data_IF_746999149862
#
_entry.id   IF_746999149862
#
_cell.length_a   1.000
_cell.length_b   1.000
_cell.length_c   1.000
_cell.angle_alpha   90.00
_cell.angle_beta   90.00
_cell.angle_gamma   90.00
#
_symmetry.space_group_name_H-M   'P 1'
#
loop_
_entity.id
_entity.type
_entity.pdbx_description
1 polymer ?
#
# COMPACT_ATOMS: atom_id res chain seq x y z
N UNK A 1 6.87 14.57 -25.74
CA UNK A 1 6.85 13.75 -24.74
C UNK A 1 7.96 14.14 -23.78
N UNK A 2 7.80 15.49 -23.17
CA UNK A 2 8.69 15.61 -21.95
C UNK A 2 8.63 14.59 -20.84
N UNK A 3 9.58 13.44 -21.06
CA UNK A 3 9.82 12.86 -19.93
C UNK A 3 10.11 13.77 -18.59
N UNK A 4 9.11 13.48 -17.52
CA UNK A 4 9.72 14.07 -16.43
C UNK A 4 10.57 13.37 -15.76
N UNK A 5 11.94 13.37 -15.44
CA UNK A 5 13.22 13.30 -14.27
C UNK A 5 12.47 12.90 -13.05
N UNK A 6 11.98 13.64 -12.98
CA UNK A 6 11.34 13.30 -11.38
C UNK A 6 10.75 12.02 -11.05
N UNK A 7 10.13 11.23 -11.83
CA UNK A 7 9.54 9.94 -12.13
C UNK A 7 10.70 8.87 -11.91
N UNK A 8 11.96 9.14 -12.47
CA UNK A 8 12.75 8.21 -11.74
C UNK A 8 13.65 8.75 -10.60
N UNK A 9 13.74 10.01 -10.41
CA UNK A 9 14.11 10.01 -9.46
C UNK A 9 13.14 9.91 -7.45
N UNK A 10 12.13 9.77 -7.98
CA UNK A 10 10.74 9.21 -7.13
C UNK A 10 11.46 7.91 -7.03
N UNK A 11 10.96 7.31 -7.98
CA UNK A 11 11.44 5.73 -8.58
C UNK A 11 12.87 5.16 -7.62
N UNK A 12 13.93 6.23 -7.64
CA UNK A 12 15.55 5.67 -7.36
C UNK A 12 15.46 5.85 -5.79
N UNK A 13 14.61 7.07 -4.97
CA UNK A 13 14.01 7.30 -3.82
C UNK A 13 13.39 6.29 -2.77
N UNK A 14 12.37 5.74 -3.61
CA UNK A 14 11.11 4.52 -2.98
C UNK A 14 12.04 3.30 -2.94
N UNK A 15 13.13 2.75 -3.85
CA UNK A 15 13.81 1.78 -4.16
C UNK A 15 15.09 1.73 -3.10
N UNK A 16 15.36 2.95 -2.95
CA UNK A 16 16.76 3.03 -1.26
C UNK A 16 15.95 3.16 -0.26
N UNK A 17 14.60 3.95 -0.33
CA UNK A 17 13.86 3.69 0.73
C UNK A 17 13.53 2.10 0.95
N UNK A 18 12.97 1.22 0.44
CA UNK A 18 12.72 -0.40 0.55
C UNK A 18 13.89 -0.96 0.67
N UNK A 19 15.09 -0.38 0.13
CA UNK A 19 16.36 -1.49 0.40
C UNK A 19 16.72 -1.15 2.20
N UNK A 20 16.78 0.18 2.29
CA UNK A 20 17.00 0.62 3.70
C UNK A 20 15.81 -0.68 4.99
N UNK A 21 14.67 -0.30 4.28
CA UNK A 21 13.35 -0.98 5.11
C UNK A 21 14.10 -2.42 5.10
N UNK A 22 14.83 -2.80 3.91
CA UNK A 22 15.03 -4.32 4.02
C UNK A 22 16.27 -4.90 5.14
N UNK A 23 17.33 -3.87 5.08
CA UNK A 23 18.25 -3.44 6.06
C UNK A 23 17.88 -3.36 7.52
N UNK A 24 16.68 -2.38 7.73
CA UNK A 24 16.28 -2.15 8.91
C UNK A 24 15.43 -3.34 9.95
N UNK A 25 14.71 -4.38 8.93
CA UNK A 25 14.07 -5.50 9.38
C UNK A 25 14.90 -6.46 9.53
N UNK A 26 16.65 -6.59 8.45
CA UNK A 26 17.54 -7.66 9.41
C UNK A 26 17.93 -7.02 10.03
N UNK A 27 17.78 -6.40 11.10
CA UNK A 27 19.21 -5.80 11.75
C UNK A 27 18.65 -5.41 13.32
N UNK A 28 16.96 -5.16 13.27
CA UNK A 28 16.23 -4.46 14.56
C UNK A 28 15.43 -5.69 14.96
N UNK A 29 15.35 -5.96 16.46
CA UNK A 29 14.78 -7.05 16.89
C UNK A 29 13.11 -6.67 16.90
N UNK A 30 12.77 -5.26 16.98
CA UNK A 30 11.35 -5.12 16.87
C UNK A 30 10.99 -4.69 15.23
N UNK A 31 11.50 -4.58 14.38
CA UNK A 31 10.79 -5.14 13.13
C UNK A 31 10.67 -7.04 12.94
N UNK A 32 11.45 -7.56 13.53
CA UNK A 32 11.58 -8.76 13.29
C UNK A 32 10.22 -9.44 14.02
N UNK A 33 10.24 -8.41 15.26
CA UNK A 33 9.18 -9.76 16.25
C UNK A 33 7.98 -9.59 15.66
N UNK A 34 7.52 -8.13 15.01
CA UNK A 34 6.42 -7.57 15.07
C UNK A 34 6.24 -7.67 13.34
N UNK A 35 7.26 -8.65 12.79
CA UNK A 35 7.12 -8.88 11.02
C UNK A 35 6.48 -7.59 10.38
N UNK A 36 6.89 -6.15 10.62
CA UNK A 36 6.54 -5.11 9.75
C UNK A 36 6.46 -5.83 8.40
N UNK A 37 6.30 -5.08 7.44
CA UNK A 37 6.24 -5.14 6.15
C UNK A 37 7.57 -4.25 5.56
N UNK A 38 8.22 -4.53 4.53
CA UNK A 38 9.16 -3.21 4.69
C UNK A 38 8.40 -2.22 3.76
N UNK A 39 7.56 -2.23 2.80
CA UNK A 39 6.36 -1.07 2.03
C UNK A 39 5.94 -0.19 2.90
N UNK A 40 5.34 -0.78 3.99
CA UNK A 40 5.39 0.08 5.48
C UNK A 40 6.35 0.96 6.13
N UNK A 41 7.36 0.39 6.22
CA UNK A 41 8.25 1.10 6.75
C UNK A 41 9.19 2.22 6.05
N UNK A 42 9.50 1.56 4.71
CA UNK A 42 9.72 2.38 3.77
C UNK A 42 8.99 3.73 3.28
N UNK A 43 7.23 3.50 3.71
CA UNK A 43 6.44 4.36 3.47
C UNK A 43 6.68 5.59 4.58
N UNK A 44 6.88 5.03 6.24
CA UNK A 44 6.84 5.66 7.04
C UNK A 44 8.39 6.13 7.22
N UNK A 45 9.47 5.74 6.58
CA UNK A 45 10.38 6.64 6.20
C UNK A 45 10.44 7.72 5.58
N UNK A 46 9.86 7.72 4.24
CA UNK A 46 9.08 8.63 3.18
C UNK A 46 8.55 9.60 3.67
N UNK A 47 7.52 9.76 4.44
CA UNK A 47 6.68 10.25 5.10
C UNK A 47 6.77 11.53 5.26
N UNK A 48 7.64 11.85 6.22
CA UNK A 48 7.97 12.74 6.60
C UNK A 48 8.89 13.59 6.04
N UNK A 49 10.13 13.14 4.67
CA UNK A 49 11.28 13.47 3.59
C UNK A 49 9.59 14.44 2.41
N UNK A 50 8.97 13.79 2.23
CA UNK A 50 8.06 13.88 0.89
C UNK A 50 6.77 15.38 1.71
N UNK A 51 7.02 16.04 2.72
CA UNK A 51 6.30 16.41 3.82
C UNK A 51 6.89 17.34 3.98
N UNK A 52 8.26 17.33 4.21
CA UNK A 52 8.94 18.40 5.15
C UNK A 52 10.13 18.61 4.55
N UNK A 53 10.79 17.94 3.68
CA UNK A 53 12.37 17.65 2.99
C UNK A 53 12.00 18.31 1.39
N UNK A 54 11.50 17.36 1.39
CA UNK A 54 11.65 17.67 -0.58
C UNK A 54 10.94 18.82 -0.96
N UNK A 55 9.91 19.48 -0.76
CA UNK A 55 8.89 20.44 -0.85
C UNK A 55 10.23 21.64 -0.88
N UNK A 56 10.85 21.36 0.02
CA UNK A 56 12.31 22.64 -0.19
C UNK A 56 13.46 22.68 -1.13
N UNK A 57 13.31 21.12 -1.51
CA UNK A 57 14.20 21.48 -3.01
C UNK A 57 13.06 21.53 -4.31
N UNK A 58 12.16 22.09 -4.55
CA UNK A 58 11.12 22.02 -5.16
C UNK A 58 10.63 20.60 -6.25
N UNK A 59 10.48 19.36 -5.64
CA UNK A 59 10.10 18.04 -5.46
C UNK A 59 8.72 18.41 -5.15
N UNK A 60 7.63 18.12 -5.95
CA UNK A 60 6.51 18.03 -5.17
C UNK A 60 5.95 16.36 -5.58
N UNK A 61 4.72 15.96 -4.89
CA UNK A 61 4.08 15.28 -4.62
C UNK A 61 3.16 14.41 -6.39
N UNK A 62 3.05 15.27 -7.32
CA UNK A 62 2.35 14.64 -8.37
C UNK A 62 2.92 13.93 -8.74
N UNK A 63 4.08 13.50 -9.35
CA UNK A 63 4.63 12.09 -9.69
C UNK A 63 4.65 10.63 -8.95
N UNK A 64 4.72 11.04 -7.79
CA UNK A 64 4.19 9.86 -6.53
C UNK A 64 2.60 9.68 -6.53
N UNK A 65 1.68 10.95 -7.30
CA UNK A 65 0.15 10.30 -7.18
C UNK A 65 0.18 9.31 -8.55
N UNK A 66 1.27 10.08 -9.48
CA UNK A 66 0.71 9.10 -10.90
C UNK A 66 1.46 7.66 -10.97
N UNK A 67 2.34 7.59 -9.86
CA UNK A 67 2.79 6.56 -9.90
C UNK A 67 1.92 5.45 -8.88
N UNK A 68 1.42 5.47 -7.99
CA UNK A 68 0.28 5.43 -7.55
C UNK A 68 -0.78 4.93 -8.54
N UNK A 69 -1.47 5.72 -8.85
CA UNK A 69 -2.24 5.69 -9.75
C UNK A 69 -2.20 4.57 -10.94
N UNK A 70 -1.09 4.57 -11.88
CA UNK A 70 -0.27 3.63 -12.67
C UNK A 70 -0.28 2.21 -11.96
N UNK A 71 0.55 1.91 -10.75
CA UNK A 71 0.67 1.20 -10.46
C UNK A 71 -0.45 0.24 -10.16
N UNK A 72 -1.27 1.01 -9.01
CA UNK A 72 -2.71 0.05 -8.53
C UNK A 72 -3.77 -0.19 -9.92
N UNK A 73 -3.42 0.21 -11.07
CA UNK A 73 -4.01 0.10 -11.79
C UNK A 73 -3.58 -0.76 -12.47
N UNK A 74 -2.43 -1.03 -12.88
CA UNK A 74 -1.49 -2.32 -13.43
C UNK A 74 -1.66 -3.54 -12.28
N UNK A 75 -1.79 -3.68 -10.86
CA UNK A 75 -2.40 -4.49 -10.19
C UNK A 75 -3.70 -4.96 -10.40
N UNK A 76 -4.86 -4.25 -10.36
CA UNK A 76 -6.23 -4.71 -10.60
C UNK A 76 -6.01 -5.34 -11.99
N UNK A 77 -5.40 -4.78 -13.41
CA UNK A 77 -5.47 -5.65 -14.69
C UNK A 77 -4.85 -7.07 -14.44
N UNK A 78 -3.51 -7.27 -13.75
CA UNK A 78 -3.13 -7.99 -13.29
C UNK A 78 -3.44 -9.34 -12.49
N UNK A 79 -4.13 -8.92 -11.51
CA UNK A 79 -5.11 -9.75 -10.71
C UNK A 79 -6.58 -10.16 -11.75
N UNK A 80 -6.99 -9.52 -12.66
CA UNK A 80 -8.08 -9.75 -13.65
C UNK A 80 -7.75 -10.58 -14.64
N UNK A 81 -6.38 -10.56 -14.98
CA UNK A 81 -6.20 -11.60 -15.70
C UNK A 81 -5.61 -12.85 -15.51
N UNK A 82 -5.42 -12.72 -14.45
CA UNK A 82 -4.97 -14.16 -13.70
C UNK A 82 -5.61 -15.55 -13.68
N UNK A 83 -5.55 -15.88 -14.23
CA UNK A 83 -6.12 -17.29 -14.29
C UNK A 83 -6.02 -18.23 -13.24
N UNK A 84 -7.05 -18.71 -12.60
CA UNK A 84 -6.78 -19.07 -11.29
C UNK A 84 -6.48 -20.78 -11.97
N UNK A 85 -5.89 -21.41 -11.98
CA UNK A 85 -5.76 -23.13 -11.83
C UNK A 85 -6.17 -23.84 -10.92
N UNK A 86 -7.47 -23.43 -9.85
CA UNK A 86 -7.87 -24.33 -8.84
C UNK A 86 -9.44 -25.11 -9.54
N UNK A 87 -9.44 -26.15 -8.68
CA UNK A 87 -10.82 -26.80 -8.77
C UNK A 87 -11.78 -26.04 -9.12
N UNK A 88 -13.51 -26.37 -10.01
CA UNK A 88 -14.64 -25.40 -9.50
C UNK A 88 -15.02 -25.28 -7.78
N UNK A 89 -14.63 -24.25 -7.45
CA UNK A 89 -15.01 -23.76 -5.92
C UNK A 89 -16.93 -24.14 -5.79
N UNK A 90 -16.73 -25.13 -4.74
CA UNK A 90 -18.54 -25.13 -4.01
C UNK A 90 -18.97 -23.72 -4.32
N UNK A 91 -20.88 -23.71 -5.08
CA UNK A 91 -21.23 -22.87 -4.34
C UNK A 91 -21.33 -22.58 -3.23
N UNK A 92 -21.67 -23.40 -2.27
CA UNK A 92 -21.10 -23.31 -1.01
C UNK A 92 -20.35 -22.12 -0.53
N UNK A 93 -18.74 -22.50 -1.36
CA UNK A 93 -17.38 -22.10 -0.64
C UNK A 93 -17.55 -20.55 -0.67
N UNK A 94 -18.13 -20.43 -2.07
CA UNK A 94 -18.41 -18.88 -2.53
C UNK A 94 -19.09 -18.15 -1.62
N UNK A 95 -20.28 -19.06 -1.38
CA UNK A 95 -21.29 -17.96 -0.37
C UNK A 95 -20.88 -17.68 1.11
N UNK A 96 -20.01 -18.50 1.29
CA UNK A 96 -19.68 -18.65 2.30
C UNK A 96 -18.68 -16.99 2.53
N UNK A 97 -17.77 -17.36 1.56
CA UNK A 97 -16.59 -16.82 1.30
C UNK A 97 -17.21 -14.80 1.31
N UNK A 98 -18.04 -15.12 0.40
CA UNK A 98 -18.46 -13.39 0.26
C UNK A 98 -19.57 -13.16 1.35
N UNK A 99 -20.08 -13.67 2.47
CA UNK A 99 -21.04 -13.74 3.77
C UNK A 99 -19.99 -13.17 4.51
N UNK A 100 -18.93 -13.86 4.60
CA UNK A 100 -17.67 -13.33 5.55
C UNK A 100 -17.37 -12.42 5.26
N UNK A 101 -16.81 -11.99 4.03
CA UNK A 101 -16.76 -10.34 3.46
C UNK A 101 -17.44 -9.36 3.86
N UNK A 102 -18.55 -9.67 3.57
CA UNK A 102 -19.56 -8.56 3.64
C UNK A 102 -19.54 -8.16 4.96
N UNK A 103 -19.86 -9.28 5.99
CA UNK A 103 -20.13 -9.27 7.41
C UNK A 103 -18.56 -8.38 8.23
N UNK A 104 -17.38 -8.82 7.53
CA UNK A 104 -16.53 -7.35 8.11
C UNK A 104 -16.42 -6.74 7.95
N UNK A 105 -16.98 -6.33 6.60
CA UNK A 105 -17.20 -4.66 5.78
C UNK A 105 -17.78 -4.10 6.68
N UNK A 106 -19.13 -4.54 6.82
CA UNK A 106 -20.37 -4.05 7.88
C UNK A 106 -19.70 -3.96 9.32
N UNK A 107 -19.22 -4.84 9.93
CA UNK A 107 -18.84 -4.74 11.21
C UNK A 107 -17.70 -3.30 10.92
N UNK A 108 -16.66 -3.27 10.50
CA UNK A 108 -15.62 -1.95 10.21
C UNK A 108 -16.76 -0.92 10.04
N UNK A 109 -17.00 -0.78 9.07
CA UNK A 109 -18.12 0.73 9.07
C UNK A 109 -19.18 0.50 9.91
N UNK A 110 -19.75 -0.01 10.82
CA UNK A 110 -20.34 0.34 11.98
C UNK A 110 -19.81 0.60 12.87
N UNK A 111 -18.33 0.06 13.37
CA UNK A 111 -17.47 0.60 14.07
C UNK A 111 -16.66 1.53 13.97
N UNK A 112 -16.37 1.89 12.77
CA UNK A 112 -15.90 3.47 12.29
C UNK A 112 -16.99 4.33 12.63
N UNK A 113 -18.25 4.13 12.19
CA UNK A 113 -18.97 5.57 12.54
C UNK A 113 -19.25 5.37 13.78
N UNK A 114 -19.68 4.44 14.69
CA UNK A 114 -19.65 4.62 16.24
C UNK A 114 -18.54 5.58 16.58
N UNK A 115 -17.21 5.21 16.46
CA UNK A 115 -15.97 5.45 16.73
C UNK A 115 -16.39 7.15 16.24
N UNK A 116 -16.67 7.23 15.16
CA UNK A 116 -16.55 8.70 14.60
C UNK A 116 -17.21 10.13 15.50
N UNK A 117 -18.99 8.92 15.57
CA UNK A 117 -19.93 9.54 16.47
C UNK A 117 -19.12 10.21 17.91
N UNK A 118 -18.57 9.07 18.55
CA UNK A 118 -18.00 8.80 19.74
C UNK A 118 -17.02 10.87 20.20
N UNK A 119 -16.14 10.65 19.30
CA UNK A 119 -14.85 11.39 19.22
C UNK A 119 -15.46 12.86 18.58
N UNK A 120 -16.41 13.16 17.51
CA UNK A 120 -16.82 14.61 17.05
C UNK A 120 -17.73 15.01 18.38
#
# INVERSE_FOLDING_TARGET
MTFSWHFLIDMGIIGGALMLATLLRSKIRFFQRFLIPNALTAGFILFPLYNWVFPLMGMDTMSLKNIVFHFLNLSFISMTLRVSKDKRKSSRDVFATSTMVLTQYALQCFLGTVITLVLI
#
